data_IF_076960161041
#
_entry.id   IF_076960161041
#
_cell.length_a   1.000
_cell.length_b   1.000
_cell.length_c   1.000
_cell.angle_alpha   90.00
_cell.angle_beta   90.00
_cell.angle_gamma   90.00
#
_symmetry.space_group_name_H-M   'P 1'
#
loop_
_entity.id
_entity.type
_entity.pdbx_description
1 polymer ?
#
# COMPACT_ATOMS: atom_id res chain seq x y z
N UNK A 1 -8.81 9.83 57.59
CA UNK A 1 -9.15 9.49 56.14
C UNK A 1 -7.86 8.91 55.32
N UNK A 2 -6.74 7.94 55.12
CA UNK A 2 -5.25 8.50 54.39
C UNK A 2 -5.71 7.84 52.94
N UNK A 3 -5.48 8.60 52.18
CA UNK A 3 -5.50 8.80 50.59
C UNK A 3 -4.42 7.39 50.24
N UNK A 4 -4.63 6.36 49.76
CA UNK A 4 -3.06 5.59 49.58
C UNK A 4 -2.66 6.48 48.22
N UNK A 5 -1.78 6.24 48.18
CA UNK A 5 -0.86 6.46 47.04
C UNK A 5 -1.21 5.19 45.99
N UNK A 6 -1.43 5.31 44.72
CA UNK A 6 -1.62 4.01 44.27
C UNK A 6 -0.35 4.83 43.49
N UNK A 7 1.66 4.03 43.92
CA UNK A 7 2.25 3.53 42.55
C UNK A 7 2.02 3.36 41.49
N UNK A 8 2.41 4.52 40.46
CA UNK A 8 1.99 4.46 38.64
C UNK A 8 3.32 3.68 38.37
N UNK A 9 3.05 2.49 38.50
CA UNK A 9 4.13 1.67 37.88
C UNK A 9 4.44 2.00 36.49
N UNK A 10 5.25 2.75 35.55
CA UNK A 10 4.96 3.59 34.73
C UNK A 10 6.66 2.27 34.25
N UNK A 11 6.28 1.49 33.58
CA UNK A 11 7.43 0.38 32.99
C UNK A 11 7.50 1.66 31.77
N UNK A 12 9.28 1.74 32.04
CA UNK A 12 9.50 2.35 30.86
C UNK A 12 9.97 1.66 29.59
N UNK A 13 9.03 0.73 29.19
CA UNK A 13 9.26 0.25 27.72
C UNK A 13 9.62 1.51 26.68
N UNK A 14 11.36 1.19 26.58
CA UNK A 14 11.71 2.49 25.37
C UNK A 14 11.09 2.24 24.25
N UNK A 15 9.84 3.15 23.90
CA UNK A 15 8.44 3.17 23.10
C UNK A 15 9.81 3.12 22.03
N UNK A 16 10.38 2.24 21.11
CA UNK A 16 10.42 2.47 20.21
C UNK A 16 9.48 3.47 18.44
N UNK A 17 10.23 4.39 18.57
CA UNK A 17 9.26 5.47 17.60
C UNK A 17 8.58 4.80 16.26
N UNK A 18 7.32 5.28 16.18
CA UNK A 18 6.82 5.02 14.67
C UNK A 18 8.23 4.97 13.63
N UNK A 19 8.62 6.13 13.58
CA UNK A 19 9.84 5.86 12.98
C UNK A 19 10.86 4.92 12.77
N UNK A 20 11.15 4.41 13.70
CA UNK A 20 11.99 2.59 14.10
C UNK A 20 11.14 1.29 13.97
N UNK A 21 9.86 1.76 13.99
CA UNK A 21 9.36 0.54 13.62
C UNK A 21 8.81 0.64 12.49
N UNK A 22 8.87 1.25 11.43
CA UNK A 22 8.35 1.61 10.21
C UNK A 22 9.18 0.87 8.68
N UNK A 23 8.72 -0.32 8.62
CA UNK A 23 9.24 -1.19 7.59
C UNK A 23 9.56 -0.35 6.29
N UNK A 24 9.25 0.77 5.96
CA UNK A 24 9.54 1.95 4.72
C UNK A 24 10.23 2.76 4.92
N UNK A 25 10.63 3.17 6.01
CA UNK A 25 11.67 4.36 6.40
C UNK A 25 13.17 3.63 6.62
N UNK A 26 13.96 4.29 6.05
CA UNK A 26 15.37 3.48 6.46
C UNK A 26 15.62 3.91 8.28
N UNK A 27 16.61 3.09 8.30
CA UNK A 27 17.06 3.06 9.83
C UNK A 27 17.55 4.16 10.38
N UNK A 28 18.16 4.98 9.77
CA UNK A 28 18.30 6.55 10.08
C UNK A 28 17.72 7.63 9.53
N UNK A 29 16.27 7.31 8.74
CA UNK A 29 15.55 8.22 8.47
C UNK A 29 15.63 9.59 9.35
N UNK A 30 16.41 10.79 9.15
CA UNK A 30 16.18 12.00 9.58
C UNK A 30 15.15 12.95 8.70
N UNK A 31 13.78 13.50 9.82
CA UNK A 31 13.03 14.40 8.91
C UNK A 31 14.22 15.97 8.97
N UNK A 32 14.07 16.64 7.46
CA UNK A 32 14.75 17.56 6.73
C UNK A 32 14.11 18.56 7.87
N UNK A 33 14.45 19.51 8.86
CA UNK A 33 13.95 20.41 9.79
C UNK A 33 13.71 21.90 9.28
N UNK A 34 13.05 21.70 7.39
CA UNK A 34 12.84 22.48 7.52
C UNK A 34 11.50 23.13 7.78
N UNK A 35 11.53 24.41 8.23
CA UNK A 35 10.12 25.55 8.87
C UNK A 35 8.91 24.47 8.04
N UNK A 36 8.85 24.38 6.54
CA UNK A 36 7.98 23.90 5.80
C UNK A 36 7.43 22.33 5.95
N UNK A 37 8.18 21.50 6.29
CA UNK A 37 8.18 20.12 6.70
C UNK A 37 7.63 20.20 7.86
N UNK A 38 7.45 21.02 8.95
CA UNK A 38 7.02 21.17 10.14
C UNK A 38 5.80 21.76 10.31
N UNK A 39 5.66 22.58 9.17
CA UNK A 39 4.12 22.91 9.11
C UNK A 39 3.27 21.94 8.58
N UNK A 40 3.63 21.69 7.38
CA UNK A 40 3.24 20.29 6.73
C UNK A 40 2.87 19.18 7.61
N UNK A 41 3.84 18.49 8.25
CA UNK A 41 3.36 17.02 9.01
C UNK A 41 2.69 17.85 10.51
N UNK A 42 2.01 19.52 10.59
CA UNK A 42 1.73 19.80 11.55
C UNK A 42 0.07 19.12 10.69
N UNK A 43 0.02 20.03 9.50
CA UNK A 43 -1.22 19.87 8.48
C UNK A 43 -1.95 18.64 8.52
N UNK A 44 -0.80 17.75 8.18
CA UNK A 44 -1.56 16.06 8.19
C UNK A 44 -2.10 15.53 9.26
N UNK A 45 -1.12 16.33 10.81
CA UNK A 45 -1.87 15.34 12.30
C UNK A 45 -2.88 16.27 12.34
N UNK A 46 -3.40 17.50 11.96
CA UNK A 46 -4.47 18.19 12.06
C UNK A 46 -6.12 17.60 11.33
N UNK A 47 -5.26 17.59 10.02
CA UNK A 47 -6.19 16.57 9.26
C UNK A 47 -6.69 15.20 9.46
N UNK A 48 -5.52 14.38 9.93
CA UNK A 48 -6.05 13.19 10.56
C UNK A 48 -6.87 13.27 11.78
N UNK A 49 -6.63 14.16 12.48
CA UNK A 49 -7.42 14.05 13.78
C UNK A 49 -9.11 15.20 13.38
N UNK A 50 -9.20 15.69 12.48
CA UNK A 50 -10.85 16.02 12.38
C UNK A 50 -11.48 15.15 12.48
N UNK A 51 -12.72 15.33 12.89
CA UNK A 51 -14.00 14.93 13.42
C UNK A 51 -14.15 13.80 12.20
N UNK A 52 -14.24 14.62 10.46
CA UNK A 52 -14.55 14.18 9.92
C UNK A 52 -13.37 11.99 9.49
N UNK A 53 -12.08 12.62 9.63
CA UNK A 53 -11.39 11.54 9.46
C UNK A 53 -11.62 10.55 10.66
N UNK A 54 -12.50 10.97 11.72
CA UNK A 54 -12.63 10.09 12.62
C UNK A 54 -13.80 8.73 12.56
N UNK A 55 -14.69 10.04 12.01
CA UNK A 55 -15.90 9.55 11.87
C UNK A 55 -15.96 7.91 10.76
N UNK A 56 -14.59 8.42 9.50
CA UNK A 56 -14.94 7.78 8.42
C UNK A 56 -13.79 6.60 8.93
N UNK A 57 -13.04 6.66 9.99
CA UNK A 57 -12.47 5.59 10.92
C UNK A 57 -13.27 4.60 11.34
N UNK A 58 -14.43 4.86 12.19
CA UNK A 58 -15.10 4.64 12.88
C UNK A 58 -16.18 3.99 12.69
N UNK A 59 -16.93 4.30 10.84
CA UNK A 59 -17.66 3.99 10.52
C UNK A 59 -16.79 2.87 9.51
N UNK A 60 -15.76 2.41 9.67
CA UNK A 60 -15.09 2.09 8.65
C UNK A 60 -15.54 2.36 6.96
N UNK A 61 -15.31 3.75 6.98
CA UNK A 61 -15.60 4.51 5.56
C UNK A 61 -14.20 4.63 4.72
N UNK A 62 -13.65 3.90 5.23
CA UNK A 62 -11.76 4.79 4.44
C UNK A 62 -11.55 3.91 3.47
N UNK A 63 -10.42 4.36 2.64
CA UNK A 63 -10.55 4.29 1.30
C UNK A 63 -9.73 2.16 1.37
N UNK A 64 -8.95 2.36 2.01
CA UNK A 64 -8.73 1.17 2.47
C UNK A 64 -9.62 -0.43 2.44
N UNK A 65 -10.62 0.17 2.89
CA UNK A 65 -12.13 -1.02 3.01
C UNK A 65 -12.80 -0.74 1.86
N UNK A 66 -12.71 0.62 1.97
CA UNK A 66 -13.95 0.91 0.42
C UNK A 66 -12.73 -0.22 -0.92
N UNK A 67 -11.27 -0.44 -1.32
CA UNK A 67 -10.58 -1.23 -2.24
C UNK A 67 -10.94 -2.40 -1.43
N UNK A 68 -10.62 -2.97 -0.11
CA UNK A 68 -11.30 -4.50 0.32
C UNK A 68 -12.14 -5.08 -0.15
N UNK A 69 -13.72 -4.51 0.02
CA UNK A 69 -14.78 -4.25 -0.08
C UNK A 69 -15.12 -4.14 -2.07
N UNK A 70 -14.57 -3.97 -2.98
CA UNK A 70 -13.97 -4.01 -4.06
C UNK A 70 -13.48 -5.60 -4.62
N UNK A 71 -12.13 -5.56 -3.94
CA UNK A 71 -11.81 -6.85 -4.02
C UNK A 71 -12.80 -7.59 -3.97
N UNK A 72 -13.14 -8.33 -3.26
CA UNK A 72 -14.05 -9.16 -2.33
C UNK A 72 -15.33 -8.92 -3.83
N UNK A 73 -15.79 -8.08 -3.83
CA UNK A 73 -17.01 -7.74 -4.85
C UNK A 73 -16.18 -8.34 -6.19
N UNK A 74 -15.26 -8.44 -6.60
CA UNK A 74 -14.62 -8.25 -8.22
C UNK A 74 -13.96 -9.93 -7.99
N UNK A 75 -13.81 -10.40 -7.16
CA UNK A 75 -13.82 -11.86 -6.41
C UNK A 75 -15.08 -12.60 -7.28
N UNK A 76 -16.23 -12.13 -6.09
CA UNK A 76 -17.34 -13.29 -5.99
C UNK A 76 -18.29 -12.67 -7.46
N UNK A 77 -18.10 -11.77 -8.34
CA UNK A 77 -18.60 -11.31 -9.75
C UNK A 77 -17.19 -11.02 -10.52
N UNK A 78 -16.97 -11.61 -10.83
CA UNK A 78 -15.90 -11.39 -12.26
C UNK A 78 -16.55 -10.81 -13.48
N UNK A 79 -15.52 -9.63 -13.94
CA UNK A 79 -16.65 -9.02 -14.96
C UNK A 79 -16.75 -10.02 -16.32
N UNK A 80 -15.94 -11.28 -16.47
CA UNK A 80 -16.37 -12.04 -17.56
C UNK A 80 -17.51 -12.75 -17.42
N UNK A 81 -18.22 -12.67 -16.57
CA UNK A 81 -19.49 -13.51 -16.09
C UNK A 81 -20.79 -12.86 -15.98
N UNK A 82 -21.90 -12.99 -16.73
CA UNK A 82 -23.20 -12.55 -15.86
C UNK A 82 -23.87 -12.73 -15.19
N UNK A 83 -24.07 -12.21 -13.85
CA UNK A 83 -24.73 -13.24 -13.11
C UNK A 83 -26.71 -12.23 -13.13
N UNK A 84 -27.52 -12.48 -14.12
CA UNK A 84 -28.73 -11.61 -14.16
C UNK A 84 -29.63 -12.22 -12.58
N UNK A 85 -29.77 -13.10 -12.08
CA UNK A 85 -30.61 -13.40 -11.41
C UNK A 85 -29.86 -13.08 -9.74
N UNK A 86 -28.84 -13.21 -9.79
CA UNK A 86 -27.89 -13.96 -8.36
C UNK A 86 -26.85 -12.69 -8.17
N UNK A 87 -26.70 -11.36 -9.06
CA UNK A 87 -26.27 -10.76 -9.19
C UNK A 87 -25.87 -10.04 -7.48
N UNK A 88 -27.11 -8.96 -6.99
CA UNK A 88 -27.00 -8.68 -5.62
C UNK A 88 -27.12 -9.51 -4.52
N UNK A 89 -27.55 -10.86 -4.63
CA UNK A 89 -26.98 -11.95 -3.43
C UNK A 89 -25.64 -12.10 -3.61
N UNK A 90 -25.05 -11.87 -4.47
CA UNK A 90 -23.53 -12.41 -4.51
C UNK A 90 -23.17 -11.32 -3.92
N UNK A 91 -23.05 -9.42 -4.83
CA UNK A 91 -22.14 -8.42 -3.82
C UNK A 91 -22.81 -8.27 -2.85
N UNK A 92 -23.93 -8.60 -1.68
CA UNK A 92 -24.22 -8.10 -0.21
C UNK A 92 -23.28 -9.36 -0.28
N UNK A 93 -23.11 -10.40 -0.02
CA UNK A 93 -22.86 -11.81 0.44
C UNK A 93 -21.30 -11.29 0.76
N UNK A 94 -20.46 -10.69 -0.36
CA UNK A 94 -19.21 -10.43 -0.15
C UNK A 94 -18.92 -9.21 0.88
N UNK A 95 -19.85 -8.38 0.49
CA UNK A 95 -19.60 -7.34 1.54
C UNK A 95 -19.74 -7.90 3.39
N UNK A 96 -20.88 -8.84 3.44
CA UNK A 96 -21.51 -8.99 4.56
C UNK A 96 -20.08 -10.03 5.27
N UNK A 97 -19.40 -10.62 4.05
CA UNK A 97 -18.04 -11.71 4.35
C UNK A 97 -16.85 -10.17 4.69
N UNK A 98 -16.77 -9.55 4.12
CA UNK A 98 -15.63 -8.89 4.57
C UNK A 98 -15.45 -7.60 5.74
N UNK A 99 -17.23 -7.85 5.99
CA UNK A 99 -17.34 -7.05 7.24
C UNK A 99 -17.30 -8.19 8.65
N UNK A 100 -17.42 -9.48 8.82
CA UNK A 100 -17.38 -10.12 9.98
C UNK A 100 -16.56 -11.45 9.81
N UNK A 101 -15.83 -10.94 8.61
CA UNK A 101 -15.33 -12.65 8.30
C UNK A 101 -16.10 -13.51 7.69
N UNK A 102 -15.64 -14.71 7.19
CA UNK A 102 -16.48 -16.04 6.31
C UNK A 102 -17.35 -16.73 7.21
N UNK A 103 -16.47 -17.09 8.39
CA UNK A 103 -17.47 -18.19 9.18
C UNK A 103 -18.81 -17.51 9.91
N UNK A 104 -18.42 -15.89 10.70
CA UNK A 104 -19.43 -15.67 11.45
C UNK A 104 -20.77 -15.06 10.27
N UNK A 105 -20.35 -14.67 8.90
CA UNK A 105 -21.20 -14.18 8.28
C UNK A 105 -22.24 -15.28 8.17
N UNK A 106 -21.61 -16.81 7.74
CA UNK A 106 -22.60 -17.46 7.45
C UNK A 106 -23.46 -17.35 8.78
N UNK A 107 -22.82 -17.54 9.92
CA UNK A 107 -23.77 -18.18 11.39
C UNK A 107 -25.03 -16.69 11.53
N UNK A 108 -24.27 -15.63 11.04
CA UNK A 108 -25.34 -14.99 11.08
C UNK A 108 -26.56 -14.65 10.40
N UNK A 109 -25.97 -14.64 8.97
CA UNK A 109 -26.74 -15.35 7.70
C UNK A 109 -27.74 -16.22 7.82
N UNK A 110 -27.45 -17.42 8.07
CA UNK A 110 -28.12 -18.50 8.77
C UNK A 110 -29.41 -18.25 9.65
N UNK A 111 -28.94 -17.59 10.70
CA UNK A 111 -29.98 -17.10 12.07
C UNK A 111 -30.74 -16.52 11.28
N UNK A 112 -30.56 -14.82 10.39
CA UNK A 112 -31.07 -14.45 9.94
C UNK A 112 -32.49 -14.67 9.09
N UNK A 113 -32.30 -15.95 8.13
CA UNK A 113 -32.87 -16.54 7.30
C UNK A 113 -34.06 -17.32 8.34
N UNK A 114 -33.93 -17.54 9.33
CA UNK A 114 -34.50 -18.52 10.35
C UNK A 114 -34.14 -20.18 10.47
N UNK A 115 -32.93 -20.31 10.01
CA UNK A 115 -32.33 -21.42 9.71
C UNK A 115 -31.11 -21.74 10.59
N UNK A 116 -30.95 -21.09 12.18
CA UNK A 116 -29.88 -20.88 13.04
C UNK A 116 -29.42 -22.72 12.99
N UNK A 117 -27.99 -22.20 12.75
CA UNK A 117 -26.82 -23.86 12.61
C UNK A 117 -26.83 -23.98 14.28
N UNK A 118 -27.38 -25.22 14.54
CA UNK A 118 -26.85 -25.75 15.82
C UNK A 118 -25.60 -26.20 16.36
N UNK A 119 -25.49 -25.00 17.56
CA UNK A 119 -24.22 -25.16 18.83
C UNK A 119 -23.22 -26.19 18.51
N UNK A 120 -22.34 -26.62 18.54
CA UNK A 120 -21.78 -28.00 18.98
C UNK A 120 -21.61 -28.64 17.60
N UNK A 121 -22.46 -28.66 16.91
CA UNK A 121 -22.54 -29.28 15.14
C UNK A 121 -21.38 -29.45 14.86
N UNK A 122 -21.61 -30.28 13.82
CA UNK A 122 -20.16 -30.43 13.07
C UNK A 122 -20.23 -29.16 11.90
N UNK A 123 -21.24 -28.72 11.02
CA UNK A 123 -21.42 -27.86 10.87
C UNK A 123 -20.53 -26.61 11.56
N UNK A 124 -21.13 -26.37 12.53
CA UNK A 124 -20.36 -24.90 13.40
C UNK A 124 -18.94 -25.24 13.96
N UNK A 125 -18.33 -26.51 13.74
CA UNK A 125 -17.08 -26.65 14.03
C UNK A 125 -16.28 -26.13 12.81
N UNK A 126 -16.42 -26.15 12.20
CA UNK A 126 -15.81 -26.16 10.42
C UNK A 126 -16.33 -24.46 10.12
N UNK A 127 -16.70 -23.99 10.36
CA UNK A 127 -17.12 -22.33 10.18
C UNK A 127 -16.26 -21.77 11.43
N UNK A 128 -16.26 -22.30 12.38
CA UNK A 128 -15.17 -21.35 13.86
C UNK A 128 -13.81 -21.85 13.37
N UNK A 129 -13.53 -23.26 12.89
CA UNK A 129 -12.04 -23.23 12.35
C UNK A 129 -11.75 -22.64 11.10
N UNK A 130 -12.94 -22.07 10.04
CA UNK A 130 -12.75 -21.27 8.93
C UNK A 130 -12.40 -19.80 9.47
N UNK A 131 -13.38 -19.37 10.08
CA UNK A 131 -13.08 -18.17 10.98
C UNK A 131 -11.60 -17.77 11.63
N UNK A 132 -11.37 -18.81 12.43
CA UNK A 132 -10.15 -18.89 13.17
C UNK A 132 -8.63 -18.83 12.17
N UNK A 133 -8.90 -19.79 11.12
CA UNK A 133 -7.54 -19.51 9.89
C UNK A 133 -7.42 -18.35 9.59
N UNK A 134 -9.09 -17.78 8.91
CA UNK A 134 -8.91 -16.46 8.68
C UNK A 134 -8.14 -15.25 9.65
N UNK A 135 -8.39 -15.26 10.98
CA UNK A 135 -7.73 -14.53 12.10
C UNK A 135 -6.61 -14.46 11.99
N UNK A 136 -6.29 -16.05 12.26
CA UNK A 136 -4.38 -16.49 12.16
C UNK A 136 -3.72 -15.22 10.59
N UNK A 137 -4.60 -15.94 9.58
CA UNK A 137 -4.27 -15.22 8.39
C UNK A 137 -3.66 -13.74 8.69
N UNK A 138 -4.80 -12.91 9.34
CA UNK A 138 -5.21 -11.56 9.40
C UNK A 138 -4.22 -11.21 10.36
N UNK A 139 -3.63 -11.72 11.21
CA UNK A 139 -2.57 -11.45 12.67
C UNK A 139 -1.22 -11.39 12.09
N UNK A 140 -1.25 -12.88 10.55
CA UNK A 140 0.14 -12.86 10.13
C UNK A 140 0.81 -11.82 9.53
N UNK A 141 -0.28 -11.43 8.35
CA UNK A 141 -0.19 -10.66 7.67
C UNK A 141 -0.31 -9.29 7.80
N UNK A 142 -0.36 -8.98 9.30
CA UNK A 142 0.14 -7.97 10.33
C UNK A 142 1.49 -7.75 10.96
N UNK A 143 2.28 -9.08 10.64
CA UNK A 143 3.50 -9.44 11.61
C UNK A 143 4.31 -8.67 10.91
N UNK A 144 5.38 -8.36 11.72
CA UNK A 144 6.71 -7.40 11.07
C UNK A 144 7.22 -8.22 9.85
N UNK A 145 7.76 -9.21 10.34
CA UNK A 145 7.87 -10.46 9.54
C UNK A 145 7.44 -10.60 8.08
N UNK A 146 5.92 -10.81 8.17
CA UNK A 146 5.14 -10.74 6.62
C UNK A 146 5.57 -8.99 6.26
N UNK A 147 5.50 -8.24 6.73
CA UNK A 147 5.54 -6.72 6.15
C UNK A 147 7.21 -6.84 5.72
N UNK A 148 8.31 -6.98 6.75
CA UNK A 148 9.53 -6.80 5.83
C UNK A 148 9.74 -7.82 4.96
N UNK A 149 9.30 -9.04 4.71
CA UNK A 149 9.36 -9.65 3.95
C UNK A 149 8.31 -9.43 2.33
N UNK A 150 7.53 -8.87 2.30
CA UNK A 150 6.62 -8.15 1.37
C UNK A 150 7.58 -7.10 0.91
N UNK A 151 8.13 -6.09 1.70
CA UNK A 151 9.02 -5.05 1.30
C UNK A 151 9.98 -5.20 0.43
N UNK A 152 11.14 -6.73 0.93
CA UNK A 152 12.15 -7.16 0.17
C UNK A 152 11.26 -7.18 -0.92
N UNK A 153 10.48 -8.52 -1.49
CA UNK A 153 9.90 -8.85 -2.28
C UNK A 153 9.68 -7.62 -3.59
N UNK A 154 8.77 -6.66 -3.04
CA UNK A 154 8.83 -5.57 -4.13
C UNK A 154 10.03 -4.91 -4.54
N UNK A 155 10.85 -4.56 -3.24
CA UNK A 155 11.82 -4.17 -3.83
C UNK A 155 12.88 -4.30 -4.87
N UNK A 156 12.86 -6.17 -4.99
CA UNK A 156 13.39 -7.38 -5.96
C UNK A 156 12.60 -6.85 -7.07
N UNK A 157 11.52 -6.52 -6.85
CA UNK A 157 10.30 -6.28 -7.85
C UNK A 157 10.47 -5.53 -8.89
N UNK A 158 11.16 -4.18 -7.94
CA UNK A 158 10.98 -2.95 -8.99
C UNK A 158 12.50 -2.70 -9.31
N UNK A 159 13.68 -3.52 -9.02
CA UNK A 159 14.76 -3.82 -9.38
C UNK A 159 14.60 -3.92 -10.71
N UNK A 160 14.05 -5.45 -10.96
CA UNK A 160 13.83 -6.20 -12.44
C UNK A 160 12.75 -5.46 -12.88
N UNK A 161 11.93 -4.29 -12.88
CA UNK A 161 11.71 -3.66 -13.31
C UNK A 161 12.13 -2.46 -14.13
N UNK A 162 13.23 -1.70 -13.41
CA UNK A 162 14.05 -0.67 -13.63
C UNK A 162 14.71 -1.35 -14.43
N UNK A 163 15.51 -2.25 -14.46
CA UNK A 163 16.58 -3.36 -15.43
C UNK A 163 15.67 -3.49 -16.80
N UNK A 164 14.58 -3.80 -16.58
CA UNK A 164 13.74 -3.97 -18.07
C UNK A 164 13.21 -2.68 -18.60
N UNK A 165 13.13 -1.72 -18.05
CA UNK A 165 13.10 -0.34 -18.24
C UNK A 165 13.96 1.05 -19.18
N UNK A 166 15.08 0.30 -18.49
CA UNK A 166 16.37 0.36 -18.89
C UNK A 166 16.88 -0.28 -20.14
N UNK A 167 16.89 -1.20 -19.84
CA UNK A 167 17.07 -2.29 -20.89
C UNK A 167 15.93 -1.88 -22.43
N UNK A 168 15.14 -1.65 -22.08
CA UNK A 168 13.84 -1.60 -23.74
C UNK A 168 14.50 0.19 -24.20
N UNK A 169 14.46 1.14 -23.05
CA UNK A 169 14.83 2.05 -23.21
C UNK A 169 16.61 2.56 -24.47
N UNK A 170 17.36 1.62 -23.60
CA UNK A 170 18.33 1.01 -24.93
C UNK A 170 18.28 0.44 -25.93
N UNK A 171 17.68 -0.17 -26.29
CA UNK A 171 16.91 -1.08 -27.21
C UNK A 171 16.57 0.04 -28.34
N UNK A 172 15.53 0.78 -27.32
CA UNK A 172 14.96 1.66 -28.38
C UNK A 172 16.09 2.72 -28.53
N UNK A 173 17.17 3.38 -28.46
CA UNK A 173 18.50 4.35 -28.63
C UNK A 173 19.04 3.71 -29.46
N UNK A 174 19.05 2.48 -29.36
CA UNK A 174 20.38 1.45 -30.34
C UNK A 174 19.80 1.51 -31.79
N UNK A 175 18.01 1.52 -31.52
CA UNK A 175 17.24 0.97 -32.80
C UNK A 175 17.74 2.42 -33.50
N UNK A 176 17.43 3.77 -32.92
CA UNK A 176 17.52 4.85 -33.90
C UNK A 176 18.35 5.27 -33.90
N UNK A 177 20.03 4.49 -33.12
CA UNK A 177 21.26 5.12 -33.81
C UNK A 177 21.71 4.85 -35.08
N UNK A 178 21.22 3.09 -35.05
CA UNK A 178 21.31 2.40 -36.75
C UNK A 178 20.11 2.85 -37.45
N UNK A 179 19.01 3.22 -37.59
CA UNK A 179 17.89 3.36 -38.32
C UNK A 179 17.43 5.23 -38.63
N UNK A 180 18.30 6.21 -37.83
CA UNK A 180 18.18 7.36 -38.10
C UNK A 180 16.87 8.03 -37.31
N UNK A 181 16.34 9.10 -35.98
CA UNK A 181 16.04 9.02 -35.63
C UNK A 181 14.41 9.68 -35.90
N UNK A 182 13.05 9.41 -35.40
CA UNK A 182 12.01 9.75 -36.39
C UNK A 182 12.03 11.28 -36.82
N UNK A 183 11.41 11.98 -37.73
CA UNK A 183 11.63 13.46 -37.96
C UNK A 183 11.11 14.20 -36.90
N UNK A 184 10.16 13.93 -36.54
CA UNK A 184 8.55 14.25 -34.93
C UNK A 184 9.52 14.66 -34.21
N UNK A 185 10.01 13.37 -33.65
CA UNK A 185 10.94 13.62 -32.49
C UNK A 185 11.67 14.81 -32.84
N UNK A 186 13.03 14.94 -33.78
CA UNK A 186 14.00 15.69 -33.80
C UNK A 186 13.31 17.55 -33.97
N UNK A 187 12.24 17.29 -34.47
CA UNK A 187 11.46 18.63 -34.29
C UNK A 187 10.45 19.22 -33.11
N UNK A 188 10.65 18.21 -32.08
CA UNK A 188 10.19 18.69 -30.73
C UNK A 188 11.75 18.47 -29.42
N UNK A 189 12.15 17.86 -29.99
CA UNK A 189 14.00 18.65 -29.31
C UNK A 189 14.29 19.68 -29.92
N UNK A 190 13.74 21.11 -29.59
CA UNK A 190 14.35 22.35 -30.72
C UNK A 190 15.49 22.05 -29.20
N UNK A 191 16.57 21.58 -29.75
CA UNK A 191 17.86 21.87 -29.65
C UNK A 191 18.21 23.22 -29.05
N UNK A 192 18.98 23.91 -27.83
CA UNK A 192 19.41 25.40 -27.98
C UNK A 192 20.40 25.58 -29.04
N UNK A 193 20.26 26.71 -29.88
CA UNK A 193 20.60 26.99 -31.14
C UNK A 193 22.27 26.97 -31.08
N UNK A 194 22.76 27.16 -30.11
CA UNK A 194 24.05 26.94 -29.92
C UNK A 194 25.13 25.59 -29.54
N UNK A 195 23.93 24.64 -29.30
CA UNK A 195 24.54 23.10 -28.67
C UNK A 195 26.09 23.07 -29.36
N UNK A 196 26.16 22.84 -30.80
CA UNK A 196 27.47 22.40 -31.08
C UNK A 196 28.70 23.35 -30.79
N UNK A 197 28.33 24.37 -30.31
CA UNK A 197 29.48 25.40 -29.64
C UNK A 197 29.69 25.39 -28.24
N UNK A 198 28.43 24.41 -27.44
CA UNK A 198 28.60 24.59 -25.73
C UNK A 198 29.44 23.05 -25.50
N UNK A 199 29.18 21.82 -26.69
CA UNK A 199 29.33 20.84 -27.00
C UNK A 199 31.49 20.91 -26.57
N UNK A 200 31.80 21.83 -27.73
CA UNK A 200 33.04 22.14 -28.07
C UNK A 200 33.56 23.13 -26.87
N UNK A 201 33.13 23.32 -26.12
CA UNK A 201 33.52 24.33 -24.51
C UNK A 201 34.10 23.10 -23.89
N UNK A 202 33.18 21.96 -23.29
CA UNK A 202 33.38 20.82 -22.69
C UNK A 202 34.74 20.32 -22.90
N UNK A 203 34.40 19.47 -23.90
CA UNK A 203 35.74 18.81 -24.82
C UNK A 203 37.19 19.74 -24.60
N UNK A 204 37.30 21.24 -24.68
CA UNK A 204 38.63 22.09 -23.83
C UNK A 204 38.89 22.20 -22.51
N UNK A 205 37.51 21.79 -21.86
CA UNK A 205 37.79 21.73 -20.35
C UNK A 205 39.30 20.96 -20.05
N UNK A 206 40.01 20.95 -19.00
CA UNK A 206 40.87 20.09 -18.65
C UNK A 206 40.31 19.10 -17.95
N UNK A 207 40.84 17.69 -17.76
CA UNK A 207 40.44 16.35 -17.47
C UNK A 207 40.08 16.44 -15.74
N UNK A 208 40.57 17.66 -14.89
CA UNK A 208 40.04 17.83 -13.50
C UNK A 208 39.06 18.42 -13.04
N UNK A 209 38.42 18.29 -14.00
CA UNK A 209 36.82 19.38 -14.03
C UNK A 209 35.79 18.72 -14.60
N UNK A 210 36.12 17.08 -14.90
CA UNK A 210 35.54 16.15 -15.76
C UNK A 210 34.50 15.21 -14.76
N UNK A 211 34.74 15.72 -13.56
CA UNK A 211 34.18 14.51 -12.59
C UNK A 211 33.46 15.35 -11.38
N UNK A 212 32.55 15.76 -11.45
CA UNK A 212 31.48 15.90 -10.78
C UNK A 212 30.19 15.40 -11.67
N UNK A 213 29.84 14.47 -11.77
CA UNK A 213 28.33 14.04 -11.36
C UNK A 213 28.40 12.41 -11.08
#
# INVERSE_FOLDING_TARGET
>A
MGVQNIPLFVHRNSLKTWTEKSPYLKNNFKLNKSENTAALLREYVKYRLRPTMQNRTCKNTNTQKAEATNRAIRATVPSNVTFTRNYKGRVQTAIHNVNNGPGESIVKLCKAAGVPIEPGSRATRGLKNIQRHNEKHKLYKQSKRYTDQRCSEKHELYEIYDEYQEEKTMRKTNFYRQNGWPQNILKSIRLPKNWDQDMLKINKLPASDKTIW
#
